data_IF_127803728105
#
_entry.id   IF_127803728105
#
_cell.length_a   1.000
_cell.length_b   1.000
_cell.length_c   1.000
_cell.angle_alpha   90.00
_cell.angle_beta   90.00
_cell.angle_gamma   90.00
#
_symmetry.space_group_name_H-M   'P 1'
#
loop_
_entity.id
_entity.type
_entity.pdbx_description
1 polymer ?
#
# COMPACT_ATOMS: atom_id res chain seq x y z
N UNK A 1 6.08 -4.87 11.02
CA UNK A 1 6.15 -3.53 10.50
C UNK A 1 4.75 -3.18 9.62
N UNK A 2 4.02 -2.39 9.45
CA UNK A 2 2.75 -2.18 8.68
C UNK A 2 3.51 -1.22 7.51
N UNK A 3 2.87 -1.23 6.06
CA UNK A 3 3.14 -0.88 5.50
C UNK A 3 2.50 -0.73 4.43
N UNK A 4 2.58 0.22 3.26
CA UNK A 4 1.38 0.55 2.56
C UNK A 4 2.57 0.48 0.58
N UNK A 5 1.85 -0.35 0.13
CA UNK A 5 2.51 0.10 -1.28
C UNK A 5 1.42 -0.10 -2.42
N UNK A 6 2.45 1.33 -3.27
CA UNK A 6 1.98 1.52 -4.63
C UNK A 6 1.47 -0.04 -5.28
N UNK A 7 0.52 -0.10 -6.14
CA UNK A 7 0.54 -1.11 -6.24
C UNK A 7 -0.12 -1.10 -7.61
N UNK A 8 -0.25 -1.26 -9.51
CA UNK A 8 -1.10 -1.15 -10.65
C UNK A 8 -1.67 -2.76 -10.58
N UNK A 9 -3.35 -2.80 -10.79
CA UNK A 9 -3.54 -3.83 -11.17
C UNK A 9 -2.91 -4.82 -11.48
N UNK A 10 -2.57 -4.92 -13.00
CA UNK A 10 -1.82 -6.22 -13.56
C UNK A 10 -0.48 -6.06 -12.29
N UNK A 11 0.36 -4.87 -11.79
CA UNK A 11 0.83 -5.78 -10.83
C UNK A 11 0.87 -6.88 -9.45
N UNK A 12 -0.53 -6.29 -9.42
CA UNK A 12 -1.06 -6.81 -8.35
C UNK A 12 -1.59 -8.30 -8.92
N UNK A 13 -2.12 -8.35 -10.09
CA UNK A 13 -2.22 -10.07 -10.38
C UNK A 13 -0.98 -10.58 -11.09
N UNK A 14 0.07 -10.48 -10.88
CA UNK A 14 1.30 -10.67 -11.16
C UNK A 14 1.78 -11.34 -9.62
N UNK A 15 1.64 -10.47 -8.80
CA UNK A 15 1.71 -10.87 -7.25
C UNK A 15 1.51 -11.99 -6.72
N UNK A 16 -0.30 -11.98 -7.07
CA UNK A 16 -0.68 -13.12 -6.91
C UNK A 16 -0.56 -14.42 -7.67
N UNK A 17 0.07 -14.59 -8.93
CA UNK A 17 -0.07 -15.66 -9.69
C UNK A 17 1.44 -16.07 -9.33
N UNK A 18 2.90 -15.46 -8.97
CA UNK A 18 4.21 -16.01 -8.67
C UNK A 18 4.14 -16.01 -7.34
N UNK A 19 3.11 -15.22 -6.19
CA UNK A 19 3.60 -15.13 -4.71
C UNK A 19 4.57 -14.48 -4.29
N UNK A 20 4.85 -13.68 -5.10
CA UNK A 20 6.05 -12.61 -4.44
C UNK A 20 6.00 -11.63 -5.58
N UNK A 21 6.69 -10.55 -4.58
CA UNK A 21 7.03 -9.33 -5.20
C UNK A 21 7.86 -8.16 -4.84
N UNK A 22 8.91 -7.98 -5.82
CA UNK A 22 9.78 -6.98 -5.82
C UNK A 22 9.27 -5.22 -5.73
N UNK A 23 9.23 -4.61 -4.51
CA UNK A 23 9.47 -2.78 -4.26
C UNK A 23 10.15 -2.55 -3.90
N UNK A 24 10.81 -1.45 -4.12
CA UNK A 24 11.65 -0.62 -3.92
C UNK A 24 11.66 -0.21 -2.53
N UNK A 25 10.07 0.47 -2.38
CA UNK A 25 9.94 1.36 -1.25
C UNK A 25 8.37 1.32 -0.44
N UNK A 26 7.64 1.46 0.54
CA UNK A 26 6.72 1.38 0.71
C UNK A 26 6.53 2.63 1.96
N UNK A 27 5.11 2.95 1.98
CA UNK A 27 4.82 4.31 3.18
C UNK A 27 4.67 3.63 4.20
N UNK A 28 4.71 4.17 5.48
CA UNK A 28 4.78 4.00 6.92
C UNK A 28 4.20 5.16 7.56
N UNK A 29 3.67 4.50 9.14
CA UNK A 29 3.25 5.78 9.67
C UNK A 29 4.94 6.22 10.19
N UNK A 30 5.82 6.80 10.14
CA UNK A 30 6.69 7.16 10.89
C UNK A 30 6.39 8.72 12.29
N UNK A 31 6.51 7.82 13.11
CA UNK A 31 6.37 8.67 14.31
C UNK A 31 7.00 9.68 14.95
N UNK A 32 8.12 9.20 14.45
CA UNK A 32 9.24 10.57 14.83
C UNK A 32 8.90 11.63 14.20
N UNK A 33 8.36 11.58 13.06
CA UNK A 33 8.10 12.70 11.93
C UNK A 33 6.74 13.68 12.53
N UNK A 34 5.97 12.24 12.71
CA UNK A 34 4.20 13.12 12.53
C UNK A 34 4.37 13.66 13.91
N UNK A 35 5.40 14.08 15.08
CA UNK A 35 5.30 15.39 16.00
C UNK A 35 4.56 15.25 16.99
N UNK A 36 3.91 16.23 16.88
CA UNK A 36 2.49 16.38 17.89
C UNK A 36 1.79 15.22 17.91
N UNK A 37 2.19 14.14 18.90
CA UNK A 37 1.14 13.24 19.15
C UNK A 37 -0.15 13.35 19.73
N UNK A 38 -0.40 14.75 20.42
CA UNK A 38 -1.77 14.50 21.23
C UNK A 38 -2.90 14.87 20.25
N UNK A 39 -2.53 15.36 19.07
CA UNK A 39 -3.72 15.83 18.27
C UNK A 39 -3.90 14.89 16.87
N UNK A 40 -3.22 13.70 16.41
CA UNK A 40 -3.59 13.13 15.54
C UNK A 40 -3.52 11.38 15.85
N UNK A 41 -4.24 10.68 15.24
CA UNK A 41 -4.51 9.32 16.22
C UNK A 41 -3.78 8.41 15.25
N UNK A 42 -3.37 7.10 15.67
CA UNK A 42 -2.87 6.28 14.46
C UNK A 42 -3.52 5.84 13.05
N UNK A 43 -4.73 6.29 13.91
CA UNK A 43 -5.58 5.71 12.74
C UNK A 43 -5.60 6.57 11.60
N UNK A 44 -5.59 7.77 11.93
CA UNK A 44 -5.73 8.93 11.00
C UNK A 44 -3.86 9.09 10.30
N UNK A 45 -3.10 8.75 11.01
CA UNK A 45 -1.99 8.38 10.38
C UNK A 45 -1.66 7.13 9.42
N UNK A 46 -2.26 6.34 9.46
CA UNK A 46 -2.39 4.98 9.22
C UNK A 46 -3.16 5.63 7.46
N UNK A 47 -4.19 6.20 7.91
CA UNK A 47 -4.85 6.57 6.38
C UNK A 47 -4.20 7.63 5.78
N UNK A 48 -3.44 8.41 6.07
CA UNK A 48 -3.09 9.47 5.41
C UNK A 48 -1.92 8.18 4.38
N UNK A 49 -0.92 7.29 4.88
CA UNK A 49 -0.01 6.49 4.53
C UNK A 49 -0.84 5.75 3.36
N UNK A 50 -1.74 5.42 3.41
CA UNK A 50 -2.33 4.23 2.48
C UNK A 50 -2.87 5.49 1.73
N UNK A 51 -3.30 6.56 1.76
CA UNK A 51 -3.83 7.67 0.46
C UNK A 51 -3.05 8.05 0.06
N UNK A 52 -1.68 8.22 0.48
CA UNK A 52 -0.48 8.53 -0.58
C UNK A 52 0.48 7.39 -1.07
N UNK A 53 0.11 6.32 -0.96
CA UNK A 53 0.69 4.85 -1.64
C UNK A 53 -0.71 4.82 -2.86
N UNK A 54 -1.90 5.37 -1.97
CA UNK A 54 -3.12 5.10 -3.47
C UNK A 54 -2.80 6.34 -4.49
N UNK A 55 -2.42 7.55 -4.37
CA UNK A 55 -2.42 8.25 -5.12
C UNK A 55 -0.90 8.21 -5.75
N UNK A 56 0.02 7.42 -5.46
CA UNK A 56 1.41 7.51 -5.98
C UNK A 56 0.77 5.71 -6.83
N UNK A 57 0.09 5.00 -6.69
CA UNK A 57 -0.40 4.11 -7.74
C UNK A 57 -0.94 4.44 -8.80
N UNK A 58 -2.19 5.95 -9.01
CA UNK A 58 -2.60 6.61 -9.86
C UNK A 58 -1.34 7.40 -10.42
N UNK A 59 -0.76 7.96 -9.81
CA UNK A 59 0.61 8.62 -10.67
C UNK A 59 1.30 7.76 -11.96
N UNK A 60 1.26 6.02 -10.98
CA UNK A 60 1.89 5.44 -12.13
C UNK A 60 1.22 4.91 -13.42
N UNK A 61 0.28 5.22 -13.37
CA UNK A 61 -0.68 4.44 -14.09
C UNK A 61 -1.40 5.58 -15.26
N UNK A 62 -1.40 7.29 -14.73
CA UNK A 62 -2.21 8.06 -15.29
C UNK A 62 -3.97 8.41 -14.89
N UNK A 63 -4.43 9.45 -15.46
CA UNK A 63 -5.24 10.26 -14.38
C UNK A 63 -6.49 9.29 -14.92
N UNK A 64 -7.54 9.38 -13.98
CA UNK A 64 -8.32 8.44 -13.98
C UNK A 64 -8.23 6.58 -13.80
N UNK A 65 -7.24 6.79 -13.22
CA UNK A 65 -6.87 5.32 -12.69
C UNK A 65 -7.57 5.08 -11.17
N UNK A 66 -7.69 3.92 -11.67
CA UNK A 66 -7.85 3.31 -9.94
C UNK A 66 -6.34 3.30 -9.04
N UNK A 67 -6.62 3.78 -7.72
CA UNK A 67 -5.26 3.90 -6.85
C UNK A 67 -5.71 2.73 -5.71
N UNK A 68 -4.53 2.22 -5.67
CA UNK A 68 -4.43 0.72 -4.89
C UNK A 68 -2.91 1.03 -4.30
N UNK A 69 -3.36 0.76 -2.76
CA UNK A 69 -2.69 0.55 -1.80
C UNK A 69 -2.60 -0.38 -1.34
N UNK A 70 -1.80 -1.64 -1.37
CA UNK A 70 -1.44 -2.82 -0.57
C UNK A 70 -1.15 -2.85 0.70
N UNK A 71 -1.87 -3.12 1.50
CA UNK A 71 -0.96 -2.96 3.18
C UNK A 71 -0.48 -4.62 3.43
N UNK A 72 0.41 -4.38 3.65
CA UNK A 72 1.59 -5.47 3.85
C UNK A 72 2.12 -5.57 5.46
N UNK A 73 2.23 -6.49 6.17
CA UNK A 73 3.39 -6.47 7.32
C UNK A 73 5.11 -6.98 6.92
N UNK A 74 5.53 -6.04 7.20
CA UNK A 74 7.18 -6.53 6.87
C UNK A 74 8.18 -6.95 7.90
N UNK A 75 8.36 -7.93 7.51
CA UNK A 75 9.60 -8.85 8.81
C UNK A 75 10.66 -7.50 9.13
N UNK A 76 11.79 -7.75 9.91
CA UNK A 76 12.44 -7.24 9.90
C UNK A 76 13.73 -7.00 9.23
N UNK A 77 13.80 -8.26 8.47
CA UNK A 77 14.61 -8.22 7.28
C UNK A 77 14.57 -7.37 5.83
N UNK A 78 13.04 -7.11 5.92
CA UNK A 78 12.64 -6.48 4.83
C UNK A 78 13.06 -5.15 5.12
N UNK A 79 13.04 -4.85 6.14
CA UNK A 79 13.19 -3.10 6.70
C UNK A 79 14.52 -2.94 6.12
N UNK A 80 14.92 -1.52 5.31
CA UNK A 80 15.36 -1.18 4.81
C UNK A 80 15.54 0.25 5.15
N UNK A 81 15.96 1.54 4.51
CA UNK A 81 16.77 2.59 5.35
C UNK A 81 15.14 3.61 5.53
N UNK A 82 14.44 4.27 6.43
CA UNK A 82 13.76 5.16 6.81
C UNK A 82 14.01 6.92 6.54
N UNK A 83 12.90 6.96 5.70
CA UNK A 83 13.15 8.39 5.38
C UNK A 83 11.96 8.98 5.27
N UNK A 84 11.31 10.00 6.18
CA UNK A 84 10.10 10.46 6.39
C UNK A 84 9.18 9.47 6.51
N UNK A 85 8.10 9.35 5.89
CA UNK A 85 7.15 8.33 5.71
C UNK A 85 7.16 6.94 4.70
N UNK A 86 8.36 7.05 4.39
CA UNK A 86 8.61 6.00 3.81
C UNK A 86 9.47 5.29 4.04
N UNK A 87 9.88 3.92 3.98
CA UNK A 87 10.56 2.78 4.13
C UNK A 87 11.21 1.61 2.99
N UNK A 88 12.00 2.15 2.80
CA UNK A 88 13.05 0.93 1.88
C UNK A 88 12.92 -0.21 2.17
N UNK A 89 12.66 -1.38 0.94
CA UNK A 89 12.15 -2.93 1.19
C UNK A 89 13.13 -3.33 0.97
N UNK A 90 14.09 -3.99 1.61
CA UNK A 90 14.96 -4.93 1.03
C UNK A 90 15.20 -5.89 0.41
N UNK A 91 14.14 -7.07 0.04
CA UNK A 91 13.91 -8.05 -0.09
C UNK A 91 12.43 -8.35 -0.87
N UNK A 92 12.16 -9.56 -1.80
CA UNK A 92 11.04 -9.81 -2.34
C UNK A 92 9.66 -9.97 -1.05
N UNK A 93 8.37 -9.05 -1.29
CA UNK A 93 7.69 -9.43 -0.44
C UNK A 93 6.82 -10.92 -0.49
N UNK A 94 6.18 -11.62 -0.01
CA UNK A 94 5.22 -12.82 -0.04
C UNK A 94 4.01 -12.54 0.20
N UNK A 95 3.14 -13.00 -0.62
CA UNK A 95 1.11 -12.82 -1.10
C UNK A 95 0.88 -13.33 0.44
N UNK A 96 1.56 -14.04 1.91
CA UNK A 96 1.17 -14.05 2.66
C UNK A 96 1.45 -12.96 3.87
N UNK A 97 2.52 -12.55 2.85
CA UNK A 97 2.40 -10.40 4.21
C UNK A 97 1.40 -9.66 3.72
N UNK A 98 0.28 -10.15 2.70
CA UNK A 98 -0.78 -9.13 2.29
C UNK A 98 -1.85 -9.11 3.59
N UNK A 99 -2.26 -7.96 3.59
CA UNK A 99 -3.26 -7.84 4.85
C UNK A 99 -4.50 -7.45 4.22
N UNK A 100 -4.79 -6.69 3.75
CA UNK A 100 -5.43 -6.07 2.80
C UNK A 100 -5.25 -4.86 1.77
N UNK A 101 -6.28 -4.52 0.94
CA UNK A 101 -6.05 -3.65 -0.15
C UNK A 101 -7.09 -2.38 0.05
N UNK A 102 -6.55 -1.05 -0.34
CA UNK A 102 -7.43 0.20 -0.18
C UNK A 102 -7.16 0.25 -1.41
N UNK A 103 -8.78 0.71 -1.69
CA UNK A 103 -9.15 1.36 -3.43
C UNK A 103 -9.31 2.78 -3.30
N UNK A 104 -8.50 3.58 -4.11
CA UNK A 104 -8.99 5.32 -4.18
C UNK A 104 -9.95 4.96 -5.39
N UNK A 105 -10.73 5.19 -5.41
CA UNK A 105 -11.47 4.95 -7.43
C UNK A 105 -12.14 6.48 -7.96
N UNK A 106 -11.69 7.63 -7.04
CA UNK A 106 -11.84 9.17 -7.30
C UNK A 106 -10.78 10.06 -6.85
N UNK A 107 -10.50 10.88 -7.10
CA UNK A 107 -9.90 12.39 -6.51
C UNK A 107 -10.30 12.73 -4.94
N UNK A 108 -11.14 12.16 -4.27
CA UNK A 108 -11.84 12.33 -2.93
C UNK A 108 -10.77 11.36 -1.95
N UNK A 109 -10.33 12.23 -0.83
CA UNK A 109 -9.53 11.64 0.05
C UNK A 109 -10.53 10.43 0.68
N UNK A 110 -11.12 9.67 -0.15
CA UNK A 110 -11.91 8.27 0.45
C UNK A 110 -10.92 6.71 0.14
N UNK A 111 -11.25 5.51 0.82
CA UNK A 111 -10.75 4.58 0.26
C UNK A 111 -11.29 3.52 0.62
N UNK A 112 -11.90 2.26 -0.27
CA UNK A 112 -12.86 1.35 0.10
C UNK A 112 -11.82 0.38 0.15
N UNK A 113 -11.66 -0.57 1.43
CA UNK A 113 -11.24 -1.26 2.17
C UNK A 113 -11.77 -3.19 1.32
N UNK A 114 -10.72 -4.27 1.04
CA UNK A 114 -10.54 -5.32 1.07
C UNK A 114 -9.76 -6.17 1.66
N UNK A 115 -9.99 -7.22 1.81
CA UNK A 115 -9.64 -8.58 2.84
C UNK A 115 -8.87 -9.17 1.48
N UNK A 116 -7.59 -9.40 2.24
CA UNK A 116 -6.63 -10.16 1.11
C UNK A 116 -7.20 -11.54 0.26
N UNK A 117 -8.12 -11.45 0.83
CA UNK A 117 -8.62 -12.84 0.60
C UNK A 117 -10.08 -12.79 -0.34
N UNK A 118 -10.54 -11.49 -0.53
CA UNK A 118 -11.31 -11.02 -1.24
C UNK A 118 -11.01 -10.28 -2.62
N UNK A 119 -9.75 -10.25 -2.94
CA UNK A 119 -8.61 -9.69 -4.01
C UNK A 119 -8.97 -10.38 -5.34
N UNK A 120 -8.85 -11.75 -4.91
CA UNK A 120 -9.27 -12.57 -6.27
C UNK A 120 -10.68 -12.31 -6.76
N UNK A 121 -12.01 -11.90 -5.99
CA UNK A 121 -12.89 -11.74 -6.51
C UNK A 121 -13.32 -10.67 -7.04
N UNK A 122 -12.41 -10.01 -6.77
CA UNK A 122 -12.46 -8.17 -7.56
C UNK A 122 -11.70 -8.23 -8.76
N UNK A 123 -10.43 -9.05 -8.79
CA UNK A 123 -9.13 -8.33 -9.63
C UNK A 123 -9.66 -8.25 -11.10
N UNK A 124 -10.55 -9.35 -11.52
CA UNK A 124 -11.09 -8.81 -12.88
C UNK A 124 -11.57 -7.63 -13.06
N UNK A 125 -12.83 -7.10 -12.50
CA UNK A 125 -12.79 -5.79 -12.63
C UNK A 125 -11.88 -4.77 -12.72
N UNK A 126 -11.00 -4.73 -11.26
CA UNK A 126 -10.46 -3.88 -11.75
C UNK A 126 -8.65 -3.87 -12.75
N UNK A 127 -8.66 -4.95 -14.01
CA UNK A 127 -8.23 -5.43 -14.26
C UNK A 127 -9.01 -4.92 -16.30
N UNK A 128 -10.30 -4.68 -15.60
CA UNK A 128 -10.89 -4.31 -17.00
C UNK A 128 -10.74 -2.79 -17.60
#
# INVERSE_FOLDING_TARGET
MRAYLAITPPELQRFMDSGSFKAARAWIVNQIQSGDFETDSEEELEFESSLQAAMQSRVMQGPNALGMALAVDLTIEQIGAIAENQVGVLSDLLWSQVQSLLLSESDEPELSWFAAQEIPTYLAQWLA
#
